data_IF_543013428680
#
_entry.id   IF_543013428680
#
_cell.length_a   1.000
_cell.length_b   1.000
_cell.length_c   1.000
_cell.angle_alpha   90.00
_cell.angle_beta   90.00
_cell.angle_gamma   90.00
#
_symmetry.space_group_name_H-M   'P 1'
#
loop_
_entity.id
_entity.type
_entity.pdbx_description
1 polymer ?
#
# COMPACT_ATOMS: atom_id res chain seq x y z
N UNK A 1 -20.75 14.37 -9.43
CA UNK A 1 -19.08 14.71 -8.85
C UNK A 1 -19.01 12.72 -8.45
N UNK A 2 -17.65 12.52 -9.07
CA UNK A 2 -17.45 11.47 -9.00
C UNK A 2 -16.37 11.22 -7.43
N UNK A 3 -17.46 9.80 -6.94
CA UNK A 3 -16.67 9.54 -5.63
C UNK A 3 -15.43 8.34 -5.68
N UNK A 4 -14.41 8.68 -5.41
CA UNK A 4 -13.18 7.90 -5.98
C UNK A 4 -12.88 6.94 -4.81
N UNK A 5 -13.45 7.58 -3.36
CA UNK A 5 -12.83 6.78 -1.83
C UNK A 5 -14.01 7.30 -0.77
N UNK A 6 -14.54 6.52 -0.07
CA UNK A 6 -14.97 7.14 1.70
C UNK A 6 -14.21 6.48 2.38
N UNK A 7 -14.29 7.00 3.76
CA UNK A 7 -13.70 7.00 4.79
C UNK A 7 -14.65 6.32 5.82
N UNK A 8 -15.14 5.22 6.68
CA UNK A 8 -15.88 5.01 7.35
C UNK A 8 -15.10 4.48 8.70
N UNK A 9 -15.43 4.61 9.80
CA UNK A 9 -15.57 4.05 11.22
C UNK A 9 -15.92 2.98 11.19
N UNK A 10 -15.42 2.02 10.92
CA UNK A 10 -15.71 0.39 11.20
C UNK A 10 -14.81 -1.03 11.83
N UNK A 11 -15.53 -1.97 11.93
CA UNK A 11 -14.71 -3.20 12.05
C UNK A 11 -14.66 -4.24 11.31
N UNK A 12 -14.12 -4.91 10.74
CA UNK A 12 -14.19 -5.99 10.10
C UNK A 12 -15.46 -7.20 10.17
N UNK A 13 -15.91 -7.28 11.25
CA UNK A 13 -17.76 -7.51 11.50
C UNK A 13 -18.39 -7.09 10.93
N UNK A 14 -18.35 -5.76 10.56
CA UNK A 14 -19.27 -4.74 9.52
C UNK A 14 -19.48 -4.72 8.42
N UNK A 15 -17.81 -5.17 7.78
CA UNK A 15 -17.61 -5.06 6.37
C UNK A 15 -18.89 -5.77 5.22
N UNK A 16 -19.17 -6.65 5.28
CA UNK A 16 -20.58 -7.34 4.66
C UNK A 16 -21.80 -6.18 4.62
N UNK A 17 -22.23 -5.78 5.90
CA UNK A 17 -22.67 -5.06 5.97
C UNK A 17 -22.79 -3.42 5.63
N UNK A 18 -21.32 -3.53 5.43
CA UNK A 18 -21.40 -1.97 4.93
C UNK A 18 -21.15 -2.29 3.11
N UNK A 19 -20.90 -3.46 2.58
CA UNK A 19 -21.08 -3.30 1.35
C UNK A 19 -22.36 -3.92 0.84
N UNK A 20 -23.18 -4.54 1.57
CA UNK A 20 -24.64 -4.65 1.13
C UNK A 20 -25.41 -3.56 0.49
N UNK A 21 -25.87 -3.92 -1.14
CA UNK A 21 -26.34 -3.17 -1.97
C UNK A 21 -25.49 -1.94 -2.38
N UNK A 22 -24.11 -2.50 -2.53
CA UNK A 22 -23.12 -1.80 -2.97
C UNK A 22 -22.76 -2.49 -4.45
N UNK A 23 -22.36 -1.83 -5.52
CA UNK A 23 -21.62 -2.92 -6.77
C UNK A 23 -20.30 -2.57 -7.25
N UNK A 24 -18.86 -3.37 -7.60
CA UNK A 24 -17.91 -3.03 -8.10
C UNK A 24 -16.85 -2.20 -6.95
N UNK A 25 -17.62 -2.49 -5.70
CA UNK A 25 -16.02 -2.00 -4.68
C UNK A 25 -15.69 -2.84 -3.54
N UNK A 26 -14.63 -2.36 -3.08
CA UNK A 26 -13.96 -3.08 -2.25
C UNK A 26 -13.74 -2.33 -1.07
N UNK A 27 -13.23 -3.18 -0.17
CA UNK A 27 -13.13 -2.45 1.48
C UNK A 27 -11.41 -2.56 1.82
N UNK A 28 -10.88 -1.36 1.58
CA UNK A 28 -9.08 -1.65 2.10
C UNK A 28 -9.11 -1.24 3.49
N UNK A 29 -8.38 -1.99 4.57
CA UNK A 29 -8.17 -1.19 5.48
C UNK A 29 -6.60 -0.84 6.05
N UNK A 30 -6.33 0.50 6.81
CA UNK A 30 -5.05 0.45 7.70
C UNK A 30 -4.76 -0.06 9.20
N UNK A 31 -6.39 -0.23 9.50
CA UNK A 31 -6.54 0.14 10.84
C UNK A 31 -7.36 -0.50 11.10
N UNK A 32 -7.91 -1.46 12.46
CA UNK A 32 -8.87 -2.26 12.97
C UNK A 32 -10.18 -1.22 13.22
N UNK A 33 -10.21 -0.36 13.14
CA UNK A 33 -11.37 0.81 13.13
C UNK A 33 -11.80 1.59 12.32
N UNK A 34 -11.10 1.73 11.08
CA UNK A 34 -11.70 2.18 10.32
C UNK A 34 -11.40 1.99 8.76
N UNK A 35 -11.79 2.04 7.78
CA UNK A 35 -11.38 1.60 6.49
C UNK A 35 -12.28 2.49 5.27
N UNK A 36 -11.94 2.10 4.54
CA UNK A 36 -12.02 2.67 2.90
C UNK A 36 -12.37 1.78 2.13
N UNK A 37 -13.63 2.64 1.55
CA UNK A 37 -14.37 2.17 0.44
C UNK A 37 -14.26 2.38 -0.69
N UNK A 38 -13.35 1.76 -2.05
CA UNK A 38 -12.79 2.25 -3.25
C UNK A 38 -13.58 1.25 -3.99
N UNK A 39 -13.47 1.77 -5.28
CA UNK A 39 -13.88 1.05 -6.40
C UNK A 39 -12.80 -0.18 -6.77
N UNK A 40 -13.60 -1.40 -7.55
CA UNK A 40 -12.52 -2.89 -6.63
C UNK A 40 -11.73 -3.10 -7.97
N UNK A 41 -11.87 -1.70 -8.71
CA UNK A 41 -10.25 -1.98 -9.86
C UNK A 41 -9.38 -0.81 -8.91
N UNK A 42 -9.79 0.05 -8.07
CA UNK A 42 -8.84 0.67 -7.66
C UNK A 42 -7.77 0.26 -6.43
N UNK A 43 -6.83 0.68 -5.63
CA UNK A 43 -6.13 0.07 -5.11
C UNK A 43 -4.53 0.35 -4.80
N UNK A 44 -3.63 0.27 -4.05
CA UNK A 44 -1.87 0.97 -4.52
C UNK A 44 -1.46 0.47 -5.22
N UNK A 45 -1.92 -1.27 -5.76
CA UNK A 45 -0.92 -2.22 -6.01
C UNK A 45 -1.32 -1.61 -7.86
N UNK A 46 -2.90 -1.69 -7.89
CA UNK A 46 -3.15 -0.80 -9.50
C UNK A 46 -2.79 0.24 -9.75
N UNK A 47 -2.53 1.45 -8.89
CA UNK A 47 -2.17 2.99 -9.21
C UNK A 47 -0.72 2.70 -8.99
N UNK A 48 0.25 1.97 -8.92
CA UNK A 48 1.22 1.16 -8.88
C UNK A 48 1.60 1.14 -10.66
N UNK A 49 0.39 -0.04 -11.10
CA UNK A 49 0.72 -0.70 -12.55
C UNK A 49 0.48 0.44 -13.20
N UNK A 50 -0.49 0.81 -13.07
CA UNK A 50 -0.56 1.89 -13.68
C UNK A 50 -0.24 3.40 -14.23
N UNK A 51 0.87 3.72 -13.03
CA UNK A 51 1.95 4.39 -13.20
C UNK A 51 3.09 3.79 -13.90
N UNK A 52 3.51 2.94 -13.45
CA UNK A 52 4.60 2.31 -14.55
C UNK A 52 4.32 2.47 -15.72
N UNK A 53 2.84 1.52 -16.62
CA UNK A 53 2.36 1.34 -17.64
C UNK A 53 2.50 3.35 -17.94
N UNK A 54 1.89 3.90 -17.23
CA UNK A 54 2.22 5.47 -18.23
C UNK A 54 3.72 5.85 -18.50
N UNK A 55 4.65 5.74 -17.86
CA UNK A 55 5.54 6.00 -17.80
C UNK A 55 6.51 5.14 -19.03
N UNK A 56 6.05 3.69 -19.14
CA UNK A 56 6.72 2.62 -19.73
C UNK A 56 7.98 1.81 -18.93
N UNK A 57 7.54 2.23 -17.81
CA UNK A 57 8.57 1.32 -16.59
C UNK A 57 8.08 -0.10 -16.53
N UNK A 58 9.25 -0.98 -16.05
CA UNK A 58 8.74 -2.37 -15.63
C UNK A 58 8.98 -2.41 -14.33
N UNK A 59 8.69 -3.27 -13.87
CA UNK A 59 8.17 -3.42 -11.90
C UNK A 59 9.67 -3.22 -11.33
N UNK A 60 10.85 -3.97 -12.17
CA UNK A 60 12.32 -3.78 -11.69
C UNK A 60 12.64 -2.73 -11.24
N UNK A 61 12.28 -0.90 -11.86
CA UNK A 61 12.28 -0.25 -12.40
C UNK A 61 12.00 0.72 -11.20
N UNK A 62 11.07 -0.34 -9.93
CA UNK A 62 10.25 0.58 -9.35
C UNK A 62 10.76 -0.26 -7.66
N UNK A 63 10.29 0.78 -6.71
CA UNK A 63 11.06 0.98 -5.39
C UNK A 63 9.32 1.10 -4.31
N UNK A 64 8.95 0.33 -3.76
CA UNK A 64 7.74 0.75 -2.94
C UNK A 64 7.51 0.65 -1.27
N UNK A 65 7.57 1.41 -0.59
CA UNK A 65 7.48 1.49 0.85
C UNK A 65 6.21 1.53 1.38
N UNK A 66 6.24 0.16 2.43
CA UNK A 66 4.95 0.55 3.12
C UNK A 66 4.67 -0.41 4.49
N UNK A 67 3.41 0.35 5.59
CA UNK A 67 3.80 -0.67 6.48
C UNK A 67 2.20 -0.68 7.21
N UNK A 68 1.40 -0.64 6.42
CA UNK A 68 -0.25 -0.83 6.49
C UNK A 68 -0.79 -2.33 5.74
N UNK A 69 -1.76 -2.94 6.10
CA UNK A 69 -2.42 -3.72 5.43
C UNK A 69 -2.99 -3.71 3.41
N UNK A 70 -3.51 -2.37 3.55
CA UNK A 70 -3.53 -1.90 2.16
C UNK A 70 -2.14 -1.54 1.44
N UNK A 71 -0.96 -1.58 1.76
CA UNK A 71 0.28 -1.40 1.00
C UNK A 71 0.61 -2.85 0.83
N UNK A 72 0.16 -4.03 1.05
CA UNK A 72 0.27 -5.09 0.81
C UNK A 72 0.52 -5.36 -1.02
N UNK A 73 -0.18 -5.35 -1.81
CA UNK A 73 -0.62 -5.00 -2.92
C UNK A 73 0.55 -4.01 -4.18
N UNK A 74 0.43 -3.48 -3.28
CA UNK A 74 1.94 -2.34 -3.69
C UNK A 74 3.44 -2.72 -3.56
N UNK A 75 3.57 -3.38 -2.37
CA UNK A 75 4.57 -4.15 -1.86
C UNK A 75 5.28 -5.04 -2.81
N UNK A 76 3.94 -6.07 -3.51
CA UNK A 76 4.20 -7.18 -4.77
C UNK A 76 4.01 -6.40 -6.27
N UNK A 77 3.61 -5.22 -5.80
CA UNK A 77 3.35 -4.58 -7.21
C UNK A 77 4.91 -3.90 -7.93
N UNK A 78 5.78 -4.04 -7.28
CA UNK A 78 7.08 -3.39 -7.30
C UNK A 78 8.41 -4.74 -7.51
N UNK A 79 9.37 -4.39 -8.28
CA UNK A 79 10.65 -5.29 -8.11
C UNK A 79 11.25 -4.91 -6.46
N UNK A 80 11.18 -3.84 -6.12
CA UNK A 80 11.54 -3.86 -4.34
C UNK A 80 10.62 -3.35 -3.60
N UNK A 81 9.90 -4.24 -3.08
CA UNK A 81 8.56 -3.63 -2.18
C UNK A 81 9.60 -3.67 -1.02
N UNK A 82 9.42 -2.58 0.16
CA UNK A 82 10.22 -2.30 1.37
C UNK A 82 9.48 -2.37 2.30
N UNK A 83 9.23 -3.15 3.18
CA UNK A 83 8.34 -3.25 4.52
C UNK A 83 9.17 -1.78 5.55
N UNK A 84 8.64 -0.84 6.28
CA UNK A 84 8.83 -0.81 7.17
C UNK A 84 9.33 -1.06 8.26
N UNK A 85 10.44 -0.99 9.18
CA UNK A 85 10.37 -1.93 9.95
C UNK A 85 9.20 -1.81 11.60
N UNK A 86 8.65 -0.97 11.66
CA UNK A 86 7.11 -0.22 12.63
C UNK A 86 5.94 -1.40 12.33
N UNK A 87 6.16 -1.64 10.72
CA UNK A 87 5.25 -2.63 10.03
C UNK A 87 5.00 -4.30 10.79
N UNK A 88 3.48 -4.73 10.87
CA UNK A 88 3.51 -5.79 11.49
C UNK A 88 3.94 -7.13 10.02
N UNK A 89 4.60 -8.01 11.03
CA UNK A 89 5.11 -9.44 10.46
C UNK A 89 4.67 -9.54 9.59
N UNK A 90 3.27 -9.71 9.39
CA UNK A 90 2.47 -10.55 8.08
C UNK A 90 2.96 -9.63 7.02
N UNK A 91 3.05 -8.24 7.10
CA UNK A 91 3.07 -7.15 6.33
C UNK A 91 4.66 -7.52 5.54
N UNK A 92 5.58 -7.31 6.44
CA UNK A 92 6.37 -7.62 6.39
C UNK A 92 7.06 -9.03 5.45
N UNK A 93 6.37 -10.21 5.83
CA UNK A 93 6.34 -11.32 4.63
C UNK A 93 5.98 -10.98 3.19
N UNK A 94 5.57 -10.18 3.06
CA UNK A 94 5.00 -9.90 1.22
C UNK A 94 6.16 -9.03 1.10
N UNK A 95 7.08 -8.06 1.48
CA UNK A 95 8.13 -7.45 1.37
C UNK A 95 9.03 -8.01 0.60
N UNK A 96 10.02 -7.26 0.20
CA UNK A 96 11.26 -7.92 -0.63
C UNK A 96 12.40 -8.03 0.18
N UNK A 97 12.39 -7.23 1.57
CA UNK A 97 12.79 -6.33 2.20
C UNK A 97 12.40 -5.69 3.50
N UNK A 98 13.55 -5.37 4.45
CA UNK A 98 12.63 -4.20 5.58
C UNK A 98 13.84 -3.08 5.63
N UNK A 99 13.22 -1.99 6.27
CA UNK A 99 14.36 -0.94 6.56
C UNK A 99 13.69 -0.61 7.80
N UNK A 100 14.65 0.20 8.34
CA UNK A 100 14.38 0.91 9.38
C UNK A 100 12.36 1.07 9.78
N UNK A 101 12.54 1.76 10.87
CA UNK A 101 11.13 2.43 11.61
C UNK A 101 10.73 4.10 10.70
N UNK A 102 9.95 4.01 10.68
CA UNK A 102 9.30 5.37 10.17
C UNK A 102 10.22 6.43 11.30
N UNK A 103 10.28 6.28 12.74
CA UNK A 103 10.56 7.24 14.20
C UNK A 103 12.51 7.29 13.64
N UNK A 104 12.77 6.09 12.93
CA UNK A 104 14.66 6.19 12.81
C UNK A 104 14.56 6.74 11.01
N UNK A 105 14.17 7.59 10.86
CA UNK A 105 14.29 7.48 9.22
C UNK A 105 14.42 6.46 8.44
N UNK A 106 13.45 5.80 8.33
CA UNK A 106 14.14 4.30 7.54
C UNK A 106 14.03 4.47 5.58
N UNK A 107 13.14 5.37 5.34
CA UNK A 107 13.06 5.57 4.20
C UNK A 107 14.33 6.32 3.54
N UNK A 108 14.72 7.57 4.33
CA UNK A 108 15.90 8.09 3.93
C UNK A 108 17.32 7.88 3.86
N UNK A 109 17.20 6.27 4.93
CA UNK A 109 18.64 5.60 5.37
C UNK A 109 18.54 4.87 4.67
N UNK A 110 17.36 3.98 3.79
CA UNK A 110 17.02 3.08 2.98
C UNK A 110 17.69 3.61 1.30
N UNK A 111 17.10 5.08 0.93
CA UNK A 111 17.21 5.33 -0.11
C UNK A 111 19.34 5.82 -0.32
N UNK A 112 19.40 6.29 0.83
CA UNK A 112 20.97 6.65 0.92
C UNK A 112 22.50 5.08 1.16
N UNK A 113 21.55 4.06 1.63
CA UNK A 113 22.64 2.99 1.69
C UNK A 113 22.38 2.18 0.36
N UNK A 114 21.59 2.56 -0.29
CA UNK A 114 21.20 1.93 -2.08
C UNK A 114 21.40 2.85 -3.14
N UNK A 115 22.29 4.27 -2.48
CA UNK A 115 22.14 4.93 -3.10
C UNK A 115 21.47 5.63 -4.66
N UNK A 116 20.44 5.85 -3.88
CA UNK A 116 18.82 6.54 -4.72
C UNK A 116 19.09 7.90 -4.66
N UNK A 117 19.41 8.16 -3.56
CA UNK A 117 19.85 9.55 -3.06
C UNK A 117 21.35 10.01 -2.90
N UNK A 118 21.66 11.01 -3.17
CA UNK A 118 23.27 11.62 -2.78
C UNK A 118 23.44 12.44 -1.65
N UNK A 119 24.10 12.84 -0.33
CA UNK A 119 24.14 13.91 0.00
C UNK A 119 25.03 14.85 -0.91
#
# INVERSE_FOLDING_TARGET
>A
EDIYQMMCACREEEYERILYGTHHTQITAWWDRAADIIPLECGKGNAVRAVLQHFGLTKEEAIAFGDGFNDIEMLEAVGTGVAMGNAKDEIKAHATCTCRSVEEDGVYDFCLEHGLITI
#
